data_IF_324137770077
#
_entry.id   IF_324137770077
#
_cell.length_a   1.000
_cell.length_b   1.000
_cell.length_c   1.000
_cell.angle_alpha   90.00
_cell.angle_beta   90.00
_cell.angle_gamma   90.00
#
_symmetry.space_group_name_H-M   'P 1'
#
loop_
_entity.id
_entity.type
_entity.pdbx_description
1 polymer ?
#
# COMPACT_ATOMS: atom_id res chain seq x y z
N UNK A 1 21.23 13.63 -23.03
CA UNK A 1 20.27 14.15 -22.19
C UNK A 1 19.56 12.76 -21.83
N UNK A 2 18.68 13.60 -20.94
CA UNK A 2 17.86 12.05 -20.05
C UNK A 2 16.73 11.49 -21.24
N UNK A 3 16.63 12.37 -22.40
CA UNK A 3 15.80 11.85 -23.36
C UNK A 3 16.00 10.56 -24.29
N UNK A 4 17.83 10.85 -24.80
CA UNK A 4 18.31 10.01 -25.63
C UNK A 4 18.61 9.09 -24.68
N UNK A 5 19.10 9.14 -23.19
CA UNK A 5 19.19 7.56 -22.42
C UNK A 5 18.21 6.74 -21.95
N UNK A 6 16.95 7.27 -21.82
CA UNK A 6 15.26 6.90 -22.09
C UNK A 6 15.57 6.14 -23.42
N UNK A 7 15.72 6.70 -24.92
CA UNK A 7 15.18 6.13 -26.07
C UNK A 7 15.93 5.24 -26.16
N UNK A 8 17.33 4.48 -25.48
CA UNK A 8 18.06 2.86 -25.31
C UNK A 8 17.24 1.97 -24.92
N UNK A 9 16.88 2.85 -23.25
CA UNK A 9 16.35 1.81 -22.90
C UNK A 9 14.65 1.33 -23.04
N UNK A 10 14.39 0.86 -24.00
CA UNK A 10 13.30 0.01 -24.56
C UNK A 10 12.77 -0.76 -24.29
N UNK A 11 11.10 -1.00 -23.79
CA UNK A 11 10.72 -2.26 -23.22
C UNK A 11 11.21 -2.17 -21.34
N UNK A 12 9.60 -1.59 -20.80
CA UNK A 12 9.05 -1.53 -19.85
C UNK A 12 9.32 -0.40 -18.38
N UNK A 13 9.12 0.94 -19.15
CA UNK A 13 8.84 2.00 -18.13
C UNK A 13 7.45 2.06 -17.98
N UNK A 14 6.42 1.54 -17.48
CA UNK A 14 4.96 2.09 -17.35
C UNK A 14 5.16 3.30 -16.36
N UNK A 15 5.58 4.18 -17.27
CA UNK A 15 5.85 5.76 -16.93
C UNK A 15 5.26 6.74 -17.64
N UNK A 16 4.64 7.99 -17.63
CA UNK A 16 4.16 8.80 -18.62
C UNK A 16 5.12 9.21 -19.68
N UNK A 17 6.56 10.05 -19.57
CA UNK A 17 7.76 9.89 -20.26
C UNK A 17 7.56 8.53 -20.84
N UNK A 18 7.43 7.48 -21.02
CA UNK A 18 7.73 6.24 -21.71
C UNK A 18 6.55 6.03 -22.67
N UNK A 19 5.14 6.34 -21.89
CA UNK A 19 4.45 6.66 -23.04
C UNK A 19 4.67 7.75 -23.85
N UNK A 20 4.73 8.81 -23.50
CA UNK A 20 5.31 9.56 -24.74
C UNK A 20 6.27 9.19 -25.82
N UNK A 21 7.26 8.65 -25.59
CA UNK A 21 8.43 7.64 -26.40
C UNK A 21 7.89 6.84 -27.62
N UNK A 22 6.36 6.09 -26.78
CA UNK A 22 6.10 4.98 -27.59
C UNK A 22 5.83 5.20 -29.21
N UNK A 23 5.29 4.32 -30.09
CA UNK A 23 4.54 5.01 -31.03
C UNK A 23 3.01 4.92 -30.93
N UNK A 24 2.25 5.26 -31.74
CA UNK A 24 0.73 5.08 -31.47
C UNK A 24 0.53 4.74 -32.79
N UNK A 25 -0.68 4.68 -32.99
CA UNK A 25 -1.39 4.51 -34.21
C UNK A 25 -2.29 5.88 -34.81
N UNK A 26 -2.04 6.35 -35.93
CA UNK A 26 -2.98 7.56 -36.12
C UNK A 26 -4.42 6.74 -36.99
N UNK A 27 -5.31 7.77 -37.05
CA UNK A 27 -6.59 7.65 -37.66
C UNK A 27 -6.57 6.63 -39.26
N UNK A 28 -5.27 6.52 -40.21
CA UNK A 28 -5.30 5.89 -41.24
C UNK A 28 -4.79 4.55 -40.56
N UNK A 29 -4.13 3.96 -39.23
CA UNK A 29 -3.56 2.87 -39.04
C UNK A 29 -1.84 2.74 -38.93
N UNK A 30 -1.50 3.83 -39.27
CA UNK A 30 0.55 4.29 -39.56
C UNK A 30 1.13 4.47 -38.42
N UNK A 31 2.02 3.87 -37.96
CA UNK A 31 2.74 4.60 -36.58
C UNK A 31 2.92 5.84 -36.53
N UNK A 32 3.11 6.44 -35.88
CA UNK A 32 3.45 7.83 -35.99
C UNK A 32 4.13 7.90 -34.08
N UNK A 33 4.92 8.37 -34.25
CA UNK A 33 5.61 8.76 -32.86
C UNK A 33 5.77 10.46 -32.76
N UNK A 34 5.57 10.79 -31.45
CA UNK A 34 5.59 12.43 -30.91
C UNK A 34 7.05 12.75 -31.28
N UNK A 35 6.71 14.40 -31.62
CA UNK A 35 8.15 15.01 -31.76
C UNK A 35 8.78 15.55 -30.23
N UNK A 36 10.27 15.57 -30.10
CA UNK A 36 10.82 16.19 -28.63
C UNK A 36 10.57 17.02 -28.44
N UNK A 37 10.37 18.30 -29.36
CA UNK A 37 9.51 19.07 -28.48
C UNK A 37 7.98 19.24 -28.07
N UNK A 38 7.50 18.26 -28.76
CA UNK A 38 5.78 18.13 -28.37
C UNK A 38 6.45 17.27 -26.80
N UNK A 39 6.77 16.56 -26.90
CA UNK A 39 6.66 15.53 -25.87
C UNK A 39 7.26 16.66 -24.64
N UNK A 40 8.45 17.82 -24.93
CA UNK A 40 9.10 18.32 -24.03
C UNK A 40 7.65 19.89 -23.50
N UNK A 41 6.40 19.87 -24.43
CA UNK A 41 5.47 20.83 -23.87
C UNK A 41 4.53 20.24 -23.51
N UNK A 42 4.07 18.85 -23.66
CA UNK A 42 3.20 17.57 -22.81
C UNK A 42 3.80 17.91 -21.90
N UNK A 43 5.14 17.36 -21.13
CA UNK A 43 6.00 17.69 -20.07
C UNK A 43 5.46 18.69 -19.17
N UNK A 44 5.54 20.28 -19.98
CA UNK A 44 5.50 21.70 -19.40
C UNK A 44 4.60 21.74 -18.74
N UNK A 45 3.22 21.09 -19.59
CA UNK A 45 1.66 21.18 -19.26
C UNK A 45 1.26 20.42 -18.15
N UNK A 46 1.98 19.04 -18.00
CA UNK A 46 1.83 18.20 -16.90
C UNK A 46 2.42 19.29 -15.38
N UNK A 47 3.65 19.30 -15.78
CA UNK A 47 4.29 20.41 -14.61
C UNK A 47 3.53 21.64 -14.02
N UNK A 48 3.02 22.30 -14.91
CA UNK A 48 2.50 23.26 -14.56
C UNK A 48 0.86 22.97 -14.03
N UNK A 49 0.14 22.28 -14.53
CA UNK A 49 -0.97 22.10 -14.42
C UNK A 49 -1.23 21.53 -12.80
N UNK A 50 -0.31 20.27 -12.87
CA UNK A 50 0.13 19.43 -11.39
C UNK A 50 0.31 20.29 -10.10
N UNK A 51 1.61 21.10 -10.58
CA UNK A 51 2.21 21.72 -9.66
C UNK A 51 1.38 22.74 -8.79
N UNK A 52 0.56 23.63 -9.14
CA UNK A 52 0.02 24.80 -8.42
C UNK A 52 -1.14 24.58 -7.52
N UNK A 53 -1.86 23.57 -8.71
CA UNK A 53 -3.26 22.93 -7.90
C UNK A 53 -2.70 22.31 -7.03
N UNK A 54 -2.28 21.45 -6.92
CA UNK A 54 -1.83 20.16 -5.77
C UNK A 54 -1.41 21.30 -4.95
N UNK A 55 -0.19 21.99 -4.99
CA UNK A 55 0.33 22.46 -4.04
C UNK A 55 -0.79 23.27 -3.03
N UNK A 56 -1.42 24.14 -3.89
CA UNK A 56 -2.23 25.00 -2.89
C UNK A 56 -3.59 23.99 -2.46
N UNK A 57 -4.20 22.89 -2.91
CA UNK A 57 -4.24 21.72 -2.16
C UNK A 57 -4.04 21.36 -0.98
N UNK A 58 -2.87 21.06 -0.96
CA UNK A 58 -1.96 20.66 0.27
C UNK A 58 -1.80 21.52 0.98
N UNK A 59 -1.47 23.28 0.40
CA UNK A 59 -1.42 24.24 1.95
C UNK A 59 -2.99 24.23 2.48
N UNK A 60 -3.83 24.30 1.43
CA UNK A 60 -4.90 24.28 2.11
C UNK A 60 -5.50 23.06 3.30
N UNK A 61 -5.15 21.81 2.93
CA UNK A 61 -5.58 20.74 3.66
C UNK A 61 -4.62 20.85 5.05
N UNK A 62 -3.27 20.96 4.77
CA UNK A 62 -2.92 21.20 6.37
C UNK A 62 -2.96 22.21 7.44
N UNK A 63 -3.57 23.20 6.62
CA UNK A 63 -3.93 24.65 6.87
C UNK A 63 -5.37 23.91 7.54
N UNK A 64 -5.66 23.56 7.18
CA UNK A 64 -7.24 23.02 7.90
C UNK A 64 -7.32 22.07 9.05
N UNK A 65 -6.52 20.87 9.02
CA UNK A 65 -5.59 19.95 9.84
C UNK A 65 -5.27 21.50 11.19
N UNK A 66 -4.04 21.93 10.65
CA UNK A 66 -3.75 22.86 11.66
C UNK A 66 -4.71 23.61 13.02
N UNK A 67 -5.89 23.89 12.09
CA UNK A 67 -6.52 25.07 12.58
C UNK A 67 -7.83 23.80 13.32
N UNK A 68 -7.86 22.75 13.11
CA UNK A 68 -8.99 21.86 13.44
C UNK A 68 -8.21 20.83 14.11
N UNK A 69 -7.92 20.64 15.43
CA UNK A 69 -6.78 20.27 15.80
C UNK A 69 -7.33 18.98 16.16
N UNK A 70 -8.92 18.25 16.50
CA UNK A 70 -9.22 17.48 16.89
C UNK A 70 -9.44 16.32 15.47
N UNK A 71 -9.55 16.78 13.99
CA UNK A 71 -8.99 15.98 12.79
C UNK A 71 -7.61 15.63 12.94
N UNK A 72 -6.58 16.52 13.11
CA UNK A 72 -5.77 16.74 13.02
C UNK A 72 -4.86 15.07 13.77
N UNK A 73 -5.34 14.86 15.24
CA UNK A 73 -5.47 13.95 16.13
C UNK A 73 -5.89 12.62 15.69
N UNK A 74 -7.02 13.28 14.98
CA UNK A 74 -7.45 11.55 14.24
C UNK A 74 -6.37 11.26 13.42
N UNK A 75 -6.22 11.47 12.36
CA UNK A 75 -5.40 11.14 10.83
C UNK A 75 -4.26 11.09 11.71
N UNK A 76 -3.57 11.45 13.09
CA UNK A 76 -2.32 11.39 13.49
C UNK A 76 -2.68 9.84 14.09
N UNK A 77 -3.70 9.56 14.98
CA UNK A 77 -3.93 7.96 15.50
C UNK A 77 -4.55 7.12 14.89
N UNK A 78 -4.75 6.97 13.82
CA UNK A 78 -5.37 6.33 12.77
C UNK A 78 -3.54 5.61 11.80
N UNK A 79 -3.21 6.57 11.42
CA UNK A 79 -1.87 5.91 11.43
C UNK A 79 -0.91 5.44 12.04
N UNK A 80 -0.82 5.98 13.11
CA UNK A 80 -0.27 5.77 14.57
C UNK A 80 -0.33 3.67 15.07
N UNK A 81 -1.86 3.74 14.79
CA UNK A 81 -3.10 2.76 14.89
C UNK A 81 -2.38 1.48 14.13
N UNK A 82 -2.05 1.71 12.65
CA UNK A 82 -2.34 1.07 11.98
C UNK A 82 -0.71 0.43 11.97
N UNK A 83 0.16 1.43 12.09
CA UNK A 83 1.74 0.87 12.40
C UNK A 83 1.81 0.11 13.49
N UNK A 84 1.22 0.38 14.23
CA UNK A 84 1.18 -0.51 16.08
C UNK A 84 0.72 -1.60 15.41
N UNK A 85 -0.46 -1.99 15.25
CA UNK A 85 -1.44 -3.42 14.71
C UNK A 85 -0.46 -3.82 13.72
N UNK A 86 0.17 -3.42 12.50
CA UNK A 86 0.67 -4.59 11.67
C UNK A 86 2.11 -5.05 12.58
N UNK A 87 2.85 -3.97 12.99
CA UNK A 87 4.10 -4.11 13.86
C UNK A 87 3.86 -5.59 15.20
N UNK A 88 2.39 -5.41 15.46
CA UNK A 88 2.30 -6.32 16.31
C UNK A 88 1.70 -7.96 15.82
N UNK A 89 1.54 -7.74 14.32
CA UNK A 89 0.85 -8.72 13.45
C UNK A 89 2.66 -9.69 13.19
N UNK A 90 3.62 -8.99 12.59
CA UNK A 90 4.80 -9.53 12.73
C UNK A 90 5.32 -9.48 13.51
N UNK A 91 5.87 -8.77 14.41
CA UNK A 91 6.31 -8.74 15.86
C UNK A 91 6.18 -9.17 17.33
N UNK A 92 4.81 -10.16 17.63
CA UNK A 92 3.89 -10.54 18.60
C UNK A 92 4.88 -10.07 19.86
N UNK A 93 4.45 -9.38 20.85
CA UNK A 93 5.28 -9.38 22.09
C UNK A 93 5.16 -10.27 23.26
N UNK A 94 4.05 -11.28 22.74
CA UNK A 94 4.01 -12.83 22.81
C UNK A 94 3.94 -13.68 21.78
N UNK A 95 5.04 -14.72 21.37
CA UNK A 95 4.67 -15.02 20.01
C UNK A 95 4.24 -16.56 19.95
N UNK A 96 3.60 -17.04 21.19
CA UNK A 96 2.66 -18.20 21.70
C UNK A 96 1.88 -17.87 22.93
N UNK A 97 0.69 -18.15 22.41
CA UNK A 97 -0.38 -18.35 23.73
C UNK A 97 -0.74 -19.36 24.13
N UNK A 98 -0.89 -19.41 25.93
CA UNK A 98 -0.97 -20.95 26.55
C UNK A 98 -2.39 -20.49 27.20
N UNK A 99 -3.45 -21.62 27.12
CA UNK A 99 -4.33 -21.99 27.67
C UNK A 99 -4.63 -23.62 28.22
N UNK A 100 -5.53 -23.54 29.22
CA UNK A 100 -5.47 -25.19 29.85
C UNK A 100 -7.55 -24.53 30.05
N UNK A 101 -7.97 -25.90 29.56
CA UNK A 101 -9.21 -26.26 29.39
C UNK A 101 -9.23 -26.65 30.73
N UNK A 102 -10.79 -25.34 31.56
CA UNK A 102 -11.10 -25.84 32.98
C UNK A 102 -12.37 -26.84 32.44
N UNK A 103 -12.85 -26.99 31.61
CA UNK A 103 -13.91 -28.09 32.01
C UNK A 103 -13.96 -28.57 29.98
N UNK A 104 -14.57 -30.20 30.18
CA UNK A 104 -14.70 -30.33 28.77
C UNK A 104 -15.40 -29.60 27.81
N UNK A 105 -14.19 -28.81 26.45
CA UNK A 105 -15.06 -27.71 25.16
C UNK A 105 -14.97 -28.71 24.50
N UNK A 106 -16.26 -28.44 23.36
CA UNK A 106 -15.92 -28.58 21.99
C UNK A 106 -15.54 -27.35 21.12
N UNK A 107 -14.46 -27.56 19.98
CA UNK A 107 -14.09 -26.47 19.47
C UNK A 107 -13.90 -27.30 18.00
N UNK A 108 -15.12 -26.75 17.38
CA UNK A 108 -15.38 -27.37 16.05
C UNK A 108 -15.82 -29.09 16.32
N UNK A 109 -14.85 -29.60 15.62
CA UNK A 109 -15.44 -31.14 15.21
C UNK A 109 -14.38 -31.54 16.53
N UNK A 110 -13.39 -31.14 17.26
CA UNK A 110 -12.63 -31.44 17.88
C UNK A 110 -13.54 -31.56 19.90
N UNK A 111 -13.48 -33.01 20.07
CA UNK A 111 -13.76 -32.51 21.65
C UNK A 111 -12.51 -33.03 22.68
N UNK A 112 -12.41 -31.95 23.38
CA UNK A 112 -11.15 -31.53 24.39
C UNK A 112 -11.03 -31.64 25.94
N UNK A 113 -11.10 -32.75 26.13
CA UNK A 113 -11.29 -33.25 27.69
C UNK A 113 -10.84 -31.68 28.90
N UNK A 114 -11.72 -31.93 29.67
CA UNK A 114 -10.71 -30.85 30.91
C UNK A 114 -9.18 -31.24 31.43
N UNK A 115 -8.32 -30.09 31.33
CA UNK A 115 -6.95 -29.97 31.97
C UNK A 115 -5.88 -30.38 30.75
N UNK A 116 -6.74 -29.96 29.81
CA UNK A 116 -6.36 -30.11 28.63
C UNK A 116 -4.76 -28.89 28.04
N UNK A 117 -4.15 -28.54 27.90
CA UNK A 117 -3.05 -27.59 27.60
C UNK A 117 -3.38 -27.40 26.33
N UNK A 118 -3.44 -25.70 25.73
CA UNK A 118 -3.50 -25.37 24.37
C UNK A 118 -2.55 -24.91 23.93
N UNK A 119 -1.82 -24.63 23.19
CA UNK A 119 -0.78 -23.52 22.29
C UNK A 119 -1.10 -22.99 21.49
N UNK A 120 -1.02 -22.02 21.51
CA UNK A 120 -1.84 -20.91 19.74
C UNK A 120 -0.02 -20.10 19.60
N UNK A 121 0.85 -20.87 18.34
CA UNK A 121 1.78 -20.04 18.17
C UNK A 121 0.91 -18.69 16.81
N UNK A 122 1.10 -17.64 17.99
CA UNK A 122 0.52 -16.64 17.59
C UNK A 122 1.61 -15.88 16.12
N UNK A 123 2.59 -15.96 16.22
CA UNK A 123 3.49 -15.82 15.46
C UNK A 123 3.66 -16.67 14.09
N UNK A 124 3.47 -18.03 14.56
CA UNK A 124 3.29 -18.49 13.21
C UNK A 124 1.64 -18.14 12.68
N UNK A 125 0.60 -17.79 12.88
CA UNK A 125 -0.51 -17.54 12.86
C UNK A 125 -0.78 -16.44 11.71
N UNK A 126 0.06 -15.29 12.25
CA UNK A 126 0.08 -13.82 11.64
C UNK A 126 1.32 -13.68 10.50
N UNK A 127 2.02 -15.20 10.41
CA UNK A 127 2.84 -14.98 8.68
C UNK A 127 1.74 -16.14 7.95
N UNK A 128 0.95 -16.59 8.45
CA UNK A 128 0.36 -17.52 7.53
C UNK A 128 0.02 -17.47 6.65
N UNK A 129 0.21 -17.40 5.46
CA UNK A 129 -0.04 -17.28 3.57
C UNK A 129 -1.38 -17.45 3.29
N UNK A 130 -2.13 -18.71 3.54
CA UNK A 130 -2.76 -19.19 3.77
C UNK A 130 -4.60 -18.29 4.13
N UNK A 131 -3.93 -17.47 4.95
CA UNK A 131 -4.38 -16.21 6.01
C UNK A 131 -4.70 -14.97 5.81
N UNK A 132 -3.19 -14.41 5.43
CA UNK A 132 -2.68 -13.34 5.31
C UNK A 132 -2.15 -12.94 3.90
N UNK A 133 -2.57 -13.74 2.57
CA UNK A 133 -1.29 -13.74 1.22
C UNK A 133 0.16 -14.20 1.73
N UNK A 134 0.68 -13.79 0.06
CA UNK A 134 1.62 -14.00 -0.08
C UNK A 134 2.97 -13.42 0.31
N UNK A 135 2.20 -12.38 0.53
CA UNK A 135 3.10 -11.03 1.43
C UNK A 135 2.81 -11.11 2.98
N UNK A 136 2.07 -12.06 3.49
CA UNK A 136 1.89 -12.10 4.80
C UNK A 136 3.35 -11.92 5.76
N UNK A 137 4.63 -12.07 5.32
CA UNK A 137 6.12 -11.68 5.86
C UNK A 137 6.48 -10.15 5.65
N UNK A 138 5.48 -9.31 4.95
CA UNK A 138 5.89 -8.20 4.72
C UNK A 138 5.29 -6.99 5.32
N UNK A 139 5.48 -6.24 5.59
CA UNK A 139 5.07 -5.11 6.59
C UNK A 139 4.17 -3.80 5.66
N UNK A 140 3.30 -4.12 5.72
CA UNK A 140 1.88 -3.16 5.00
C UNK A 140 0.73 -2.78 6.06
N UNK A 141 0.91 -1.74 6.33
CA UNK A 141 0.07 -0.74 7.51
C UNK A 141 -1.44 -0.93 6.85
N UNK A 142 -1.52 -1.01 5.76
CA UNK A 142 -2.82 -0.58 4.95
C UNK A 142 -3.26 -2.01 4.86
N UNK A 143 -3.03 -3.21 5.14
CA UNK A 143 -4.00 -4.08 5.05
C UNK A 143 -5.38 -4.02 5.96
N UNK A 144 -5.12 -3.52 7.02
CA UNK A 144 -6.77 -3.15 7.46
C UNK A 144 -7.52 -2.23 6.31
N UNK A 145 -6.80 -2.25 5.63
CA UNK A 145 -8.02 -0.75 5.11
C UNK A 145 -8.86 -1.80 3.74
N UNK A 146 -8.21 -2.74 3.50
CA UNK A 146 -8.31 -3.78 2.54
C UNK A 146 -9.36 -4.44 2.75
N UNK A 147 -9.72 -4.64 3.67
CA UNK A 147 -10.65 -5.70 4.45
C UNK A 147 -12.30 -5.45 4.65
N UNK A 148 -12.73 -4.09 4.33
CA UNK A 148 -13.89 -3.61 4.35
C UNK A 148 -14.80 -3.26 2.97
#
# INVERSE_FOLDING_TARGET
MLIETNKKAREDSRNLLGLFLSSYKNEDGEEERLGIEEIIDECKTFYFAGKETTANLLTWAVLLLAQHQEWQSRAHEEVVSMIINETLRLYPLGPMMSRQTCKKVKLGNLNIPAKTQLYFPLAAVHHDTEIWGEDANEFNPEEELNTN
#
